data_IF_522373163661
#
_entry.id   IF_522373163661
#
_cell.length_a   1.000
_cell.length_b   1.000
_cell.length_c   1.000
_cell.angle_alpha   90.00
_cell.angle_beta   90.00
_cell.angle_gamma   90.00
#
_symmetry.space_group_name_H-M   'P 1'
#
loop_
_entity.id
_entity.type
_entity.pdbx_description
1 polymer ?
#
# COMPACT_ATOMS: atom_id res chain seq x y z
N UNK A 1 4.48 -14.29 3.22
CA UNK A 1 3.25 -14.23 3.16
C UNK A 1 2.57 -13.24 4.23
N UNK A 2 1.30 -12.27 3.93
CA UNK A 2 1.07 -10.89 4.82
C UNK A 2 0.23 -11.00 5.60
N UNK A 3 0.34 -11.07 6.89
CA UNK A 3 -0.64 -11.43 7.85
C UNK A 3 -1.70 -9.98 8.19
N UNK A 4 -2.38 -10.46 8.38
CA UNK A 4 -3.79 -8.87 8.39
C UNK A 4 -3.61 -8.19 9.73
N UNK A 5 -3.12 -8.68 10.89
CA UNK A 5 -2.59 -7.63 12.01
C UNK A 5 -1.49 -6.99 12.39
N UNK A 6 -0.68 -7.95 11.80
CA UNK A 6 0.34 -7.24 11.57
C UNK A 6 1.33 -5.70 11.17
N UNK A 7 1.77 -5.33 11.54
CA UNK A 7 2.66 -4.05 11.19
C UNK A 7 4.43 -3.83 10.50
N UNK A 8 3.73 -3.89 9.50
CA UNK A 8 4.58 -3.30 8.29
C UNK A 8 5.36 -2.07 8.24
N UNK A 9 6.67 -2.15 7.93
CA UNK A 9 7.44 -0.98 7.50
C UNK A 9 7.02 -0.51 6.28
N UNK A 10 7.47 0.78 5.54
CA UNK A 10 7.59 1.61 4.45
C UNK A 10 8.28 0.54 3.47
N UNK A 11 9.09 0.14 4.04
CA UNK A 11 10.25 -0.48 3.01
C UNK A 11 10.07 -2.20 2.88
N UNK A 12 9.40 -2.82 3.66
CA UNK A 12 8.61 -4.17 3.38
C UNK A 12 7.54 -3.45 2.76
N UNK A 13 6.48 -2.68 2.76
CA UNK A 13 5.04 -2.37 1.99
C UNK A 13 5.75 -2.25 0.98
N UNK A 14 6.53 -1.37 0.06
CA UNK A 14 6.88 -0.92 -0.68
C UNK A 14 7.46 -2.34 -1.51
N UNK A 15 7.76 -3.54 -0.84
CA UNK A 15 8.85 -4.89 -1.44
C UNK A 15 7.68 -5.59 -2.12
N UNK A 16 6.63 -5.67 -0.68
CA UNK A 16 5.40 -6.35 -1.03
C UNK A 16 4.36 -5.59 -2.30
N UNK A 17 4.34 -4.64 -2.11
CA UNK A 17 3.24 -3.85 -3.40
C UNK A 17 4.02 -4.00 -4.20
N UNK A 18 5.38 -4.09 -4.81
CA UNK A 18 6.23 -3.89 -5.89
C UNK A 18 6.02 -2.18 -6.42
N UNK A 19 6.26 -1.42 -5.32
CA UNK A 19 5.99 -0.07 -5.60
C UNK A 19 7.70 0.55 -5.30
N UNK A 20 7.95 1.96 -5.40
CA UNK A 20 8.57 2.81 -5.42
C UNK A 20 8.62 3.87 -4.35
N UNK A 21 9.15 4.01 -3.12
CA UNK A 21 8.83 5.14 -2.19
C UNK A 21 8.17 6.58 -2.57
N UNK A 22 8.53 6.98 -3.78
CA UNK A 22 7.27 7.62 -4.24
C UNK A 22 6.33 7.54 -4.33
N UNK A 23 5.97 6.46 -5.20
CA UNK A 23 4.54 5.54 -5.26
C UNK A 23 3.64 5.44 -3.71
N UNK A 24 4.54 4.91 -3.24
CA UNK A 24 4.17 4.60 -2.00
C UNK A 24 3.97 5.53 -0.86
N UNK A 25 4.44 7.11 -0.96
CA UNK A 25 3.97 8.45 -0.19
C UNK A 25 2.89 8.24 -1.17
N UNK A 26 2.71 8.66 -2.17
CA UNK A 26 1.74 9.16 -3.59
C UNK A 26 0.58 8.72 -2.87
N UNK A 27 0.78 7.09 -2.44
CA UNK A 27 -0.97 6.12 -2.26
C UNK A 27 -0.94 6.79 -0.89
N UNK A 28 -0.29 7.01 0.10
CA UNK A 28 -0.76 7.76 1.33
C UNK A 28 -1.15 9.02 0.91
N UNK A 29 -0.59 10.01 0.49
CA UNK A 29 -1.16 11.25 0.44
C UNK A 29 -2.66 11.12 0.01
N UNK A 30 -2.91 10.33 -0.82
CA UNK A 30 -4.13 9.95 -1.72
C UNK A 30 -4.99 9.57 -1.19
N UNK A 31 -4.47 8.75 0.27
CA UNK A 31 -5.51 8.24 0.92
C UNK A 31 -5.82 6.72 0.54
N UNK A 32 -5.46 6.27 -0.30
CA UNK A 32 -5.22 4.44 -1.04
C UNK A 32 -4.89 3.82 0.03
N UNK A 33 -3.89 3.97 0.21
CA UNK A 33 -2.67 3.38 1.21
C UNK A 33 -2.71 4.37 3.09
N UNK A 34 -3.42 3.45 4.09
CA UNK A 34 -3.51 4.22 5.37
C UNK A 34 -2.19 3.41 5.91
N UNK A 35 -1.48 4.96 6.57
CA UNK A 35 -0.29 4.21 7.31
C UNK A 35 -0.16 5.19 8.55
N UNK A 36 0.06 4.34 9.58
CA UNK A 36 0.32 5.89 10.92
C UNK A 36 1.54 6.05 10.83
N UNK A 37 2.32 7.03 11.67
CA UNK A 37 3.72 7.56 11.74
C UNK A 37 3.91 7.19 13.40
N UNK A 38 5.36 6.42 13.67
CA UNK A 38 5.61 5.77 14.49
C UNK A 38 6.98 6.18 14.83
N UNK A 39 7.59 7.14 15.54
CA UNK A 39 9.36 7.39 15.91
C UNK A 39 9.43 7.78 14.59
N UNK A 40 8.61 8.69 13.61
CA UNK A 40 9.20 9.63 12.38
C UNK A 40 8.52 8.51 11.01
N UNK A 41 8.73 7.47 11.60
CA UNK A 41 8.58 6.34 10.09
C UNK A 41 7.20 5.89 9.98
N UNK A 42 7.25 5.79 8.72
CA UNK A 42 5.29 4.77 8.52
C UNK A 42 5.55 3.92 9.07
N UNK A 43 4.31 3.27 8.97
CA UNK A 43 3.66 1.67 9.41
C UNK A 43 2.41 1.60 8.97
N UNK A 44 2.12 0.58 8.09
CA UNK A 44 1.06 0.45 7.39
C UNK A 44 0.65 -1.43 8.11
N UNK A 45 -0.89 -1.02 8.63
CA UNK A 45 -1.10 -2.53 9.24
C UNK A 45 -1.18 -3.32 7.59
N UNK A 46 -1.17 -5.02 7.99
CA UNK A 46 -1.24 -5.66 7.23
C UNK A 46 -2.39 -5.69 6.06
N UNK A 47 -3.65 -5.31 6.76
CA UNK A 47 -5.35 -5.20 6.53
C UNK A 47 -5.24 -4.13 5.15
N UNK A 48 -4.58 -3.39 5.11
CA UNK A 48 -4.60 -2.57 4.48
C UNK A 48 -3.47 -2.71 2.76
N UNK A 49 -2.23 -3.54 3.59
CA UNK A 49 -1.99 -4.22 2.15
C UNK A 49 -2.97 -5.50 1.61
N UNK A 50 -3.65 -5.96 1.84
CA UNK A 50 -3.95 -7.11 1.60
C UNK A 50 -5.37 -6.74 0.93
N UNK A 51 -5.87 -5.39 1.48
CA UNK A 51 -6.86 -4.32 0.99
C UNK A 51 -6.47 -3.77 -0.79
N UNK A 52 -5.09 -3.64 -0.70
CA UNK A 52 -4.49 -3.45 -2.22
C UNK A 52 -4.05 -4.57 -3.17
N UNK A 53 -3.80 -5.74 -2.24
CA UNK A 53 -3.97 -6.87 -3.21
C UNK A 53 -5.09 -7.58 -3.56
N UNK A 54 -6.44 -7.05 -3.09
CA UNK A 54 -7.26 -8.04 -3.17
C UNK A 54 -8.11 -7.94 -4.18
N UNK A 55 -8.67 -8.62 -5.13
CA UNK A 55 -9.24 -8.83 -6.57
C UNK A 55 -10.56 -7.79 -5.99
N UNK A 56 -11.41 -7.91 -5.25
CA UNK A 56 -12.60 -7.45 -4.56
C UNK A 56 -12.27 -5.56 -4.79
N UNK A 57 -11.26 -5.54 -5.01
CA UNK A 57 -11.15 -3.82 -5.10
C UNK A 57 -12.20 -2.94 -5.80
N UNK A 58 -13.03 -1.51 -5.42
CA UNK A 58 -13.74 -1.03 -6.05
C UNK A 58 -13.44 -0.81 -7.20
N UNK A 59 -14.16 -1.03 -8.47
CA UNK A 59 -13.40 -0.53 -9.81
C UNK A 59 -12.65 0.70 -9.78
N UNK A 60 -12.84 1.55 -9.18
CA UNK A 60 -12.38 3.07 -9.52
C UNK A 60 -11.07 2.88 -9.23
N UNK A 61 -10.78 2.24 -7.31
CA UNK A 61 -9.47 2.08 -6.98
C UNK A 61 -8.88 0.49 -7.63
N UNK A 62 -9.24 0.15 -8.58
CA UNK A 62 -8.75 -1.27 -9.35
C UNK A 62 -7.93 -0.34 -10.41
N UNK A 63 -8.69 0.05 -11.04
CA UNK A 63 -7.84 1.03 -12.19
C UNK A 63 -6.94 2.28 -11.77
N UNK A 64 -6.90 2.51 -10.52
CA UNK A 64 -5.97 3.81 -10.16
C UNK A 64 -4.66 2.52 -9.76
N UNK A 65 -5.04 1.59 -9.30
CA UNK A 65 -3.84 0.57 -8.94
C UNK A 65 -3.17 -0.17 -10.19
N UNK A 66 -3.81 -0.49 -10.92
CA UNK A 66 -3.20 -1.06 -12.12
C UNK A 66 -2.94 -0.33 -12.79
N UNK A 67 -3.40 1.26 -13.23
CA UNK A 67 -2.30 2.17 -14.12
C UNK A 67 -1.38 2.52 -13.64
N UNK A 68 -1.23 2.21 -12.29
CA UNK A 68 0.14 2.82 -11.59
C UNK A 68 1.25 1.94 -11.96
N UNK A 69 1.64 0.54 -11.60
CA UNK A 69 1.60 -0.56 -12.18
C UNK A 69 2.11 -0.86 -12.98
N UNK A 70 1.40 -0.61 -13.90
CA UNK A 70 1.61 -1.41 -15.08
C UNK A 70 1.85 -0.07 -16.23
N UNK A 71 2.29 1.57 -15.76
CA UNK A 71 2.89 1.75 -16.02
C UNK A 71 4.96 2.33 -15.57
N UNK A 72 5.04 1.09 -14.89
CA UNK A 72 6.28 0.95 -13.97
C UNK A 72 6.85 -0.47 -15.02
#
# INVERSE_FOLDING_TARGET
MVNETEIYTADETQKLLKISDSTFRRLIKKGILRAGKIGGQYRVLGREILRILSPELPGKLRHTYHKIVDNF
#
